data_IF_636103132422
#
_entry.id   IF_636103132422
#
_cell.length_a   1.000
_cell.length_b   1.000
_cell.length_c   1.000
_cell.angle_alpha   90.00
_cell.angle_beta   90.00
_cell.angle_gamma   90.00
#
_symmetry.space_group_name_H-M   'P 1'
#
loop_
_entity.id
_entity.type
_entity.pdbx_description
1 polymer ?
#
# COMPACT_ATOMS: atom_id res chain seq x y z
N UNK A 1 -21.59 8.91 11.45
CA UNK A 1 -22.30 9.39 10.40
C UNK A 1 -21.11 9.46 9.61
N UNK A 2 -20.23 10.43 9.32
CA UNK A 2 -19.05 10.26 7.87
C UNK A 2 -18.53 9.29 7.62
N UNK A 3 -18.12 8.12 8.15
CA UNK A 3 -17.67 7.27 8.35
C UNK A 3 -18.21 6.01 7.59
N UNK A 4 -19.46 6.15 8.46
CA UNK A 4 -20.76 5.19 7.37
C UNK A 4 -20.76 5.87 5.82
N UNK A 5 -20.94 6.80 5.78
CA UNK A 5 -20.96 7.81 4.25
C UNK A 5 -19.60 6.97 2.97
N UNK A 6 -18.67 7.31 4.00
CA UNK A 6 -17.66 7.19 3.23
C UNK A 6 -17.46 5.57 2.83
N UNK A 7 -17.55 4.24 3.96
CA UNK A 7 -17.77 2.97 3.76
C UNK A 7 -18.74 2.86 2.81
N UNK A 8 -19.38 3.72 2.80
CA UNK A 8 -20.80 3.19 1.59
C UNK A 8 -19.77 3.94 0.15
N UNK A 9 -19.74 4.48 0.30
CA UNK A 9 -18.68 5.28 -1.11
C UNK A 9 -18.04 4.36 -1.64
N UNK A 10 -16.87 3.78 -0.95
CA UNK A 10 -15.29 3.06 -1.32
C UNK A 10 -16.49 1.42 -1.64
N UNK A 11 -17.72 1.22 -0.88
CA UNK A 11 -17.80 -0.16 -1.43
C UNK A 11 -18.83 0.31 -3.17
N UNK A 12 -19.61 1.28 -3.08
CA UNK A 12 -19.93 1.43 -4.48
C UNK A 12 -19.01 1.78 -5.68
N UNK A 13 -17.64 2.29 -5.27
CA UNK A 13 -16.28 2.60 -5.90
C UNK A 13 -16.02 1.43 -6.38
N UNK A 14 -15.92 -0.15 -5.57
CA UNK A 14 -15.23 -1.19 -5.48
C UNK A 14 -16.13 -1.38 -6.58
N UNK A 15 -17.20 -2.09 -6.18
CA UNK A 15 -18.61 -2.28 -7.05
C UNK A 15 -18.31 -1.82 -8.83
N UNK A 16 -18.32 -0.50 -9.00
CA UNK A 16 -18.18 0.45 -10.39
C UNK A 16 -16.69 -0.10 -10.86
N UNK A 17 -16.02 -0.15 -10.17
CA UNK A 17 -14.53 -1.12 -10.78
C UNK A 17 -14.37 -2.55 -11.50
N UNK A 18 -15.43 -3.24 -10.22
CA UNK A 18 -15.82 -4.75 -11.13
C UNK A 18 -16.18 -4.50 -12.63
N UNK A 19 -17.15 -3.96 -12.70
CA UNK A 19 -17.99 -3.76 -14.01
C UNK A 19 -17.38 -2.73 -15.25
N UNK A 20 -16.45 -2.49 -14.37
CA UNK A 20 -15.28 -1.66 -15.15
C UNK A 20 -14.38 -2.68 -16.29
N UNK A 21 -14.03 -3.38 -15.16
CA UNK A 21 -13.04 -4.35 -15.66
C UNK A 21 -13.58 -5.23 -17.14
N UNK A 22 -14.74 -5.81 -17.18
CA UNK A 22 -15.44 -6.26 -18.04
C UNK A 22 -16.34 -5.41 -18.84
N UNK A 23 -16.22 -4.28 -19.23
CA UNK A 23 -16.78 -3.05 -19.79
C UNK A 23 -17.30 -3.54 -21.36
N UNK A 24 -16.61 -4.41 -22.20
CA UNK A 24 -16.29 -5.13 -23.73
C UNK A 24 -16.38 -6.19 -23.72
N UNK A 25 -17.56 -6.84 -24.20
CA UNK A 25 -17.27 -8.44 -24.28
C UNK A 25 -15.87 -9.07 -24.53
N UNK A 26 -15.30 -10.01 -24.26
CA UNK A 26 -13.68 -10.62 -24.55
C UNK A 26 -12.89 -9.77 -24.63
N UNK A 27 -12.91 -8.73 -24.07
CA UNK A 27 -11.61 -7.71 -23.10
C UNK A 27 -11.66 -7.77 -21.65
N UNK A 28 -10.36 -7.57 -21.34
CA UNK A 28 -10.09 -7.93 -19.70
C UNK A 28 -9.14 -6.39 -19.36
N UNK A 29 -9.53 -5.72 -18.71
CA UNK A 29 -8.98 -4.38 -18.44
C UNK A 29 -8.28 -4.35 -16.72
N UNK A 30 -6.85 -5.32 -16.62
CA UNK A 30 -6.65 -5.74 -15.58
C UNK A 30 -6.04 -4.87 -14.95
N UNK A 31 -5.53 -3.49 -15.72
CA UNK A 31 -4.49 -2.53 -15.23
C UNK A 31 -5.38 -0.81 -15.49
N UNK A 32 -5.30 -0.30 -14.40
CA UNK A 32 -6.01 1.45 -14.39
C UNK A 32 -5.76 2.00 -15.66
N UNK A 33 -4.29 1.52 -15.97
CA UNK A 33 -3.40 2.47 -17.17
C UNK A 33 -4.49 1.72 -18.50
N UNK A 34 -4.91 0.41 -18.54
CA UNK A 34 -5.44 -0.09 -20.19
C UNK A 34 -6.65 1.01 -20.21
N UNK A 35 -7.81 0.26 -18.69
CA UNK A 35 -9.05 1.27 -18.63
C UNK A 35 -8.78 2.72 -19.05
N UNK A 36 -7.81 3.46 -18.71
CA UNK A 36 -7.49 4.80 -18.53
C UNK A 36 -7.57 4.96 -20.10
N UNK A 37 -6.65 4.39 -21.24
CA UNK A 37 -6.40 4.29 -22.56
C UNK A 37 -7.65 4.17 -23.20
N UNK A 38 -8.53 3.23 -22.68
CA UNK A 38 -9.89 3.05 -22.99
C UNK A 38 -10.88 3.99 -23.50
N UNK A 39 -10.85 4.95 -21.95
CA UNK A 39 -12.00 5.93 -21.72
C UNK A 39 -11.78 7.35 -22.00
N UNK A 40 -10.21 7.67 -22.38
CA UNK A 40 -9.94 8.90 -22.51
C UNK A 40 -8.70 8.61 -23.81
N UNK A 41 -8.94 7.74 -24.36
CA UNK A 41 -7.92 7.46 -25.70
C UNK A 41 -6.45 7.31 -25.37
N UNK A 42 -5.85 6.91 -26.41
CA UNK A 42 -4.63 6.25 -26.13
C UNK A 42 -3.11 6.65 -25.45
N UNK A 43 -3.64 8.36 -25.91
CA UNK A 43 -2.27 9.44 -25.21
C UNK A 43 -2.89 9.74 -23.75
N UNK A 44 -3.85 10.35 -23.52
CA UNK A 44 -4.63 11.32 -22.99
C UNK A 44 -4.97 10.23 -21.35
N UNK A 45 -5.24 9.05 -21.39
CA UNK A 45 -5.65 8.04 -20.53
C UNK A 45 -4.19 7.83 -19.55
N UNK A 46 -3.48 7.05 -20.07
CA UNK A 46 -1.96 7.22 -18.84
C UNK A 46 -1.74 8.50 -18.64
N UNK A 47 -1.86 9.48 -19.15
CA UNK A 47 -1.10 11.15 -18.32
C UNK A 47 -2.02 11.35 -17.50
N UNK A 48 -2.96 10.90 -17.69
CA UNK A 48 -4.16 11.76 -15.90
C UNK A 48 -3.78 10.27 -14.84
N UNK A 49 -3.95 9.15 -15.77
CA UNK A 49 -4.32 7.91 -14.18
C UNK A 49 -2.85 7.62 -13.59
N UNK A 50 -1.88 7.85 -14.78
CA UNK A 50 -0.79 7.74 -14.22
C UNK A 50 -0.07 7.81 -13.09
N UNK A 51 -0.08 9.59 -12.89
CA UNK A 51 0.18 10.55 -12.27
C UNK A 51 -0.76 10.21 -10.71
N UNK A 52 -1.33 10.37 -10.84
CA UNK A 52 -2.51 10.16 -9.64
C UNK A 52 -1.79 8.44 -8.74
N UNK A 53 -1.67 7.42 -9.79
CA UNK A 53 -1.04 6.12 -9.17
C UNK A 53 0.52 6.04 -8.05
N UNK A 54 1.09 7.09 -9.17
CA UNK A 54 2.60 6.95 -8.27
C UNK A 54 2.38 8.00 -7.28
N UNK A 55 1.67 8.94 -6.94
CA UNK A 55 1.70 9.53 -6.00
C UNK A 55 0.93 9.20 -4.64
N UNK A 56 0.11 8.01 -4.94
CA UNK A 56 -0.91 7.77 -3.93
C UNK A 56 0.19 6.15 -3.96
N UNK A 57 1.11 5.70 -4.60
CA UNK A 57 2.39 4.48 -3.92
C UNK A 57 3.45 5.16 -3.53
N UNK A 58 3.82 6.37 -4.06
CA UNK A 58 5.00 7.21 -3.35
C UNK A 58 4.50 7.52 -2.20
N UNK A 59 3.55 8.18 -1.84
CA UNK A 59 2.94 8.84 -0.19
C UNK A 59 2.73 7.07 0.53
N UNK A 60 2.32 5.99 0.10
CA UNK A 60 2.02 5.28 1.26
C UNK A 60 3.39 4.59 1.37
N UNK A 61 4.51 4.61 0.56
CA UNK A 61 5.75 3.96 0.43
C UNK A 61 6.04 5.05 2.25
N UNK A 62 6.60 6.58 1.85
CA UNK A 62 7.24 6.89 3.06
C UNK A 62 6.31 6.88 4.19
N UNK A 63 4.93 6.83 4.19
CA UNK A 63 4.05 6.92 5.47
C UNK A 63 4.74 5.03 6.45
N UNK A 64 4.56 4.52 5.57
CA UNK A 64 4.85 3.19 5.80
C UNK A 64 6.35 2.65 6.30
N UNK A 65 7.36 3.45 5.52
CA UNK A 65 8.74 3.80 6.15
C UNK A 65 8.55 4.63 8.08
N UNK A 66 8.07 5.77 7.94
CA UNK A 66 8.26 6.76 8.69
C UNK A 66 7.47 5.73 10.15
N UNK A 67 6.34 5.28 9.42
CA UNK A 67 5.58 4.48 10.74
C UNK A 67 6.15 3.20 11.32
N UNK A 68 6.84 2.46 10.75
CA UNK A 68 7.96 1.42 10.41
C UNK A 68 9.02 1.81 11.80
N UNK A 69 9.60 2.87 11.29
CA UNK A 69 10.92 3.20 11.88
C UNK A 69 10.43 3.57 13.69
N UNK A 70 9.11 4.48 13.91
CA UNK A 70 8.78 4.73 14.95
C UNK A 70 8.39 3.83 15.62
N UNK A 71 7.67 2.68 15.25
CA UNK A 71 6.94 1.42 15.72
C UNK A 71 8.17 0.62 16.14
N UNK A 72 8.98 0.68 15.54
CA UNK A 72 10.76 -0.13 16.06
C UNK A 72 11.60 0.92 16.78
N UNK A 73 11.47 1.89 17.05
CA UNK A 73 11.67 2.76 18.30
C UNK A 73 11.33 2.61 19.55
N UNK A 74 9.53 2.74 19.29
CA UNK A 74 8.65 2.48 20.38
C UNK A 74 8.84 1.06 21.02
N UNK A 75 9.11 0.21 20.40
CA UNK A 75 9.76 -1.65 20.36
C UNK A 75 10.98 -1.58 21.10
N UNK A 76 11.59 -0.34 20.95
CA UNK A 76 13.09 -1.04 21.45
C UNK A 76 13.14 -0.17 22.76
N UNK A 77 12.26 1.04 22.99
CA UNK A 77 12.20 1.70 24.08
C UNK A 77 11.45 1.16 24.94
N UNK A 78 11.05 -0.05 24.87
CA UNK A 78 9.98 -0.73 25.54
C UNK A 78 11.08 -1.98 26.34
N UNK A 79 11.64 -2.40 25.21
CA UNK A 79 12.69 -3.98 25.30
C UNK A 79 13.70 -3.20 26.31
N UNK A 80 14.66 -1.82 25.87
CA UNK A 80 15.25 -2.02 26.50
C UNK A 80 15.62 -0.08 27.27
N UNK A 81 15.03 -0.25 28.49
CA UNK A 81 14.81 1.04 29.32
C UNK A 81 16.20 1.90 29.44
N UNK A 82 16.92 1.12 29.20
CA UNK A 82 18.50 1.99 29.58
C UNK A 82 19.24 2.40 28.60
N UNK A 83 18.97 2.05 27.05
CA UNK A 83 19.67 2.14 26.23
C UNK A 83 19.56 3.62 25.91
N UNK A 84 20.73 3.47 24.91
CA UNK A 84 21.04 5.10 24.14
C UNK A 84 19.47 5.76 23.18
N UNK A 85 19.41 6.75 23.12
CA UNK A 85 18.13 7.64 22.30
C UNK A 85 18.69 7.77 21.68
N UNK A 86 18.54 6.68 20.13
CA UNK A 86 18.93 7.18 19.09
C UNK A 86 17.97 7.94 17.99
N UNK A 87 18.22 8.75 17.53
CA UNK A 87 18.01 9.53 16.36
C UNK A 87 17.14 8.54 15.80
N UNK A 88 15.67 9.30 15.62
CA UNK A 88 14.60 8.50 14.62
C UNK A 88 14.78 8.48 13.54
N UNK A 89 15.68 8.99 12.92
CA UNK A 89 16.16 8.84 11.33
C UNK A 89 16.61 7.65 10.57
N UNK A 90 17.76 7.15 11.82
CA UNK A 90 18.34 5.73 12.00
C UNK A 90 17.04 4.47 12.13
N UNK A 91 16.78 4.86 12.88
CA UNK A 91 15.26 4.07 12.58
C UNK A 91 14.42 3.29 11.26
N UNK A 92 14.06 4.21 10.84
CA UNK A 92 13.99 4.72 9.94
C UNK A 92 14.70 3.92 8.61
N UNK A 93 15.82 4.41 8.53
CA UNK A 93 17.42 3.46 7.59
C UNK A 93 17.30 2.21 7.87
N UNK A 94 17.24 2.19 9.48
CA UNK A 94 17.44 0.53 9.33
C UNK A 94 16.01 -0.85 8.88
N UNK A 95 14.71 0.31 8.78
CA UNK A 95 13.56 -0.37 8.46
C UNK A 95 13.61 -0.84 7.09
N UNK A 96 14.27 0.37 6.34
CA UNK A 96 14.53 1.00 5.20
C UNK A 96 15.22 -0.39 4.70
N UNK A 97 16.68 -0.42 5.14
CA UNK A 97 16.99 -1.23 4.63
C UNK A 97 17.08 -3.07 4.70
N UNK A 98 16.05 -3.18 5.86
CA UNK A 98 15.09 -4.61 5.78
C UNK A 98 14.19 -4.69 4.96
N UNK A 99 13.65 -3.57 4.32
CA UNK A 99 11.85 -3.51 3.41
C UNK A 99 13.05 -3.39 2.04
N UNK A 100 14.49 -3.17 1.83
CA UNK A 100 15.26 -3.17 0.37
C UNK A 100 15.58 -4.96 0.48
N UNK A 101 16.27 -5.55 1.71
CA UNK A 101 16.32 -6.50 1.28
C UNK A 101 15.50 -7.85 1.16
N UNK A 102 14.35 -7.27 1.67
CA UNK A 102 12.95 -8.32 1.47
C UNK A 102 12.94 -8.13 0.16
N UNK A 103 12.49 -6.87 -0.66
CA UNK A 103 12.37 -6.42 -2.27
C UNK A 103 13.02 -7.72 -2.96
N UNK A 104 14.62 -7.99 -2.61
CA UNK A 104 15.14 -8.69 -3.25
C UNK A 104 15.06 -10.54 -3.53
N UNK A 105 13.80 -10.27 -2.03
CA UNK A 105 13.26 -11.98 -2.21
C UNK A 105 12.35 -12.00 -2.90
N UNK A 106 12.53 -13.19 -4.20
CA UNK A 106 11.23 -13.27 -5.05
C UNK A 106 10.04 -14.39 -4.68
N UNK A 107 10.41 -14.27 -3.36
CA UNK A 107 9.33 -15.49 -2.83
C UNK A 107 7.92 -15.31 -2.42
N UNK A 108 6.56 -15.25 -2.81
CA UNK A 108 5.66 -14.82 -2.31
C UNK A 108 5.15 -16.00 -1.66
N UNK A 109 5.75 -17.17 -1.33
CA UNK A 109 5.07 -17.88 0.30
C UNK A 109 5.25 -17.27 1.15
N UNK A 110 6.16 -16.06 1.46
CA UNK A 110 6.18 -14.58 2.89
C UNK A 110 5.61 -13.72 2.92
N UNK A 111 4.18 -13.64 1.81
CA UNK A 111 3.20 -12.43 1.81
C UNK A 111 2.24 -13.54 2.69
N UNK A 112 2.31 -14.96 2.33
CA UNK A 112 1.10 -15.55 3.29
C UNK A 112 1.33 -15.53 4.08
N UNK A 113 2.21 -15.88 5.24
CA UNK A 113 2.82 -15.71 6.41
C UNK A 113 2.52 -14.32 7.11
N UNK A 114 3.14 -13.19 6.66
CA UNK A 114 2.39 -11.83 7.00
C UNK A 114 1.40 -11.46 6.99
N UNK A 115 0.31 -11.88 5.77
CA UNK A 115 -1.21 -11.92 5.83
C UNK A 115 -1.92 -12.54 6.83
N UNK A 116 -1.28 -13.84 8.06
CA UNK A 116 -1.88 -14.54 8.84
C UNK A 116 -1.70 -13.71 10.05
N UNK A 117 -0.29 -13.48 9.84
CA UNK A 117 0.10 -12.57 11.17
C UNK A 117 -0.89 -11.02 11.31
N UNK A 118 -1.14 -11.04 10.50
CA UNK A 118 -1.99 -9.36 10.49
C UNK A 118 -3.54 -9.71 10.84
N UNK A 119 -3.91 -11.17 10.31
CA UNK A 119 -5.16 -11.66 10.49
C UNK A 119 -5.46 -11.97 11.91
N UNK A 120 -4.09 -12.28 12.73
CA UNK A 120 -4.08 -12.98 14.19
C UNK A 120 -4.12 -11.45 15.20
N UNK A 121 -3.61 -10.51 14.93
CA UNK A 121 -3.55 -9.16 15.09
C UNK A 121 -4.56 -8.60 14.99
N UNK A 122 -5.47 -8.70 14.07
CA UNK A 122 -6.92 -8.39 13.93
C UNK A 122 -8.08 -8.72 14.82
N UNK A 123 -7.83 -10.59 15.36
CA UNK A 123 -8.80 -10.92 15.76
C UNK A 123 -8.75 -10.43 17.47
N UNK A 124 -7.98 -9.79 17.95
CA UNK A 124 -8.14 -9.02 19.24
C UNK A 124 -8.21 -7.73 19.20
#
# INVERSE_FOLDING_TARGET
MVLVVSWCMTLRTLWQMIQLHECVPGKRFDRYIDLGRHAFGQRLGPWIVLPQQLIVQVGCDIVYMVTGGKCLKQFMDMACTNCTQVRQSYWILIFGGIHFFLSQLPNFNSVAGVSLATAVMSLR
#
